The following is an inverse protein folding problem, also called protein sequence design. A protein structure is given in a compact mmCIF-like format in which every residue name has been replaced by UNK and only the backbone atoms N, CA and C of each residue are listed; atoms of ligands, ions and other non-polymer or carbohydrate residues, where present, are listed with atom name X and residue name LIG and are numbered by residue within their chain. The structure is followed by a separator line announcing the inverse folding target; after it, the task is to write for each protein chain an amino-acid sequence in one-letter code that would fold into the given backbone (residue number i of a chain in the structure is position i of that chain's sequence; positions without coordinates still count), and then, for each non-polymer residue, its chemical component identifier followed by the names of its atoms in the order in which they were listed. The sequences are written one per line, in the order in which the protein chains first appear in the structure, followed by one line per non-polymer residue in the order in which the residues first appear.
data_IF_104989478909
#
_entry.id   IF_104989478909
#
_cell.length_a   1.000
_cell.length_b   1.000
_cell.length_c   1.000
_cell.angle_alpha   90.00
_cell.angle_beta   90.00
_cell.angle_gamma   90.00
#
_symmetry.space_group_name_H-M   'P 1'
#
loop_
_entity.id
_entity.type
_entity.pdbx_description
1 polymer ?
#
# COMPACT_ATOMS: atom_id res chain seq x y z
N UNK A 1 0.90 11.93 12.08
CA UNK A 1 1.82 10.79 11.98
C UNK A 1 0.90 9.69 12.52
N UNK A 2 0.92 9.08 13.22
CA UNK A 2 0.24 7.99 14.10
C UNK A 2 -0.87 7.58 13.37
N UNK A 3 -2.19 9.00 12.98
CA UNK A 3 -3.30 8.39 12.53
C UNK A 3 -2.47 8.07 11.17
N UNK A 4 -2.14 8.56 10.22
CA UNK A 4 -1.46 7.90 8.67
C UNK A 4 -1.02 6.97 8.81
N UNK A 5 -0.57 6.47 10.19
CA UNK A 5 0.57 4.77 10.21
C UNK A 5 -0.59 4.11 10.04
N UNK A 6 -1.64 4.25 11.24
CA UNK A 6 -2.75 3.05 11.60
C UNK A 6 -3.24 2.68 10.19
N UNK A 7 -4.00 4.07 9.40
CA UNK A 7 -4.53 4.26 8.05
C UNK A 7 -3.75 3.13 7.03
N UNK A 8 -2.57 3.41 6.94
CA UNK A 8 -1.81 3.07 5.72
C UNK A 8 -1.53 1.43 5.88
N UNK A 9 -0.67 1.38 6.98
CA UNK A 9 -0.62 -0.13 7.51
C UNK A 9 -1.44 -0.39 8.99
N UNK A 10 -2.43 -1.07 9.00
CA UNK A 10 -3.12 -1.70 9.56
C UNK A 10 -2.72 -2.60 10.12
N UNK A 11 -2.73 -2.61 11.65
CA UNK A 11 -1.50 -3.47 12.70
C UNK A 11 -1.97 -4.78 12.06
N UNK A 12 -3.78 -4.93 12.38
CA UNK A 12 -4.57 -6.32 12.19
C UNK A 12 -4.26 -7.15 10.57
N UNK A 13 -3.84 -6.30 9.80
CA UNK A 13 -3.38 -6.66 8.51
C UNK A 13 -1.99 -7.54 8.75
N UNK A 14 -1.99 -6.98 9.68
CA UNK A 14 -0.11 -7.85 9.35
C UNK A 14 0.11 -8.85 10.53
N UNK A 15 -0.85 -8.76 11.39
CA UNK A 15 -0.09 -9.66 12.76
C UNK A 15 -1.36 -10.04 13.47
N UNK A 16 -2.04 -11.32 13.85
CA UNK A 16 -2.88 -11.91 14.48
C UNK A 16 -3.15 -11.65 15.64
N UNK A 17 -1.98 -10.62 16.23
CA UNK A 17 -2.38 -10.33 18.24
C UNK A 17 -3.18 -9.27 18.01
N UNK A 18 -3.72 -8.63 17.04
CA UNK A 18 -4.58 -7.43 16.83
C UNK A 18 -6.04 -8.06 16.99
N UNK A 19 -5.87 -9.33 15.86
CA UNK A 19 -7.30 -9.85 15.72
C UNK A 19 -7.47 -11.07 16.95
N UNK A 20 -7.83 -10.93 17.59
CA UNK A 20 -7.98 -12.13 19.07
C UNK A 20 -9.06 -12.92 18.41
N UNK A 21 -10.51 -12.41 17.54
CA UNK A 21 -11.43 -13.07 17.39
C UNK A 21 -11.27 -14.07 16.21
N UNK A 22 -10.06 -13.95 15.22
CA UNK A 22 -10.35 -14.82 14.23
C UNK A 22 -10.19 -15.97 14.81
N UNK A 23 -10.67 -16.90 14.31
CA UNK A 23 -10.78 -18.58 14.59
C UNK A 23 -9.07 -18.84 13.49
N UNK A 24 -8.85 -20.38 14.15
CA UNK A 24 -7.71 -20.79 13.52
C UNK A 24 -7.11 -20.61 12.60
N UNK A 25 -8.09 -20.82 11.55
CA UNK A 25 -8.22 -21.13 9.81
C UNK A 25 -7.75 -19.77 9.47
N UNK A 26 -8.82 -18.70 10.03
CA UNK A 26 -8.38 -17.82 9.78
C UNK A 26 -7.12 -17.08 10.32
N UNK A 27 -6.41 -17.28 11.18
CA UNK A 27 -4.94 -16.92 11.40
C UNK A 27 -4.17 -16.96 10.79
N UNK A 28 -4.13 -18.44 10.16
CA UNK A 28 -3.60 -19.22 8.71
C UNK A 28 -3.72 -18.54 8.15
N UNK A 29 -4.35 -18.20 7.33
CA UNK A 29 -5.02 -17.41 6.11
C UNK A 29 -4.37 -15.71 6.51
N UNK A 30 -4.39 -15.75 7.74
CA UNK A 30 -3.70 -14.40 7.74
C UNK A 30 -2.28 -14.01 7.18
N UNK A 31 -1.60 -14.85 8.56
CA UNK A 31 -0.36 -15.20 8.41
C UNK A 31 0.44 -15.50 7.53
N UNK A 32 -0.16 -16.71 6.42
CA UNK A 32 -0.05 -16.25 4.92
C UNK A 32 -0.11 -15.44 4.18
N UNK A 33 -1.10 -14.81 3.85
CA UNK A 33 -1.35 -13.44 3.59
C UNK A 33 -0.20 -12.00 3.86
N UNK A 34 -0.19 -12.21 5.05
CA UNK A 34 0.52 -11.06 5.26
C UNK A 34 1.95 -11.26 5.18
N UNK A 35 2.91 -12.29 5.08
CA UNK A 35 3.65 -13.23 4.99
C UNK A 35 4.17 -13.06 3.37
N UNK A 36 2.98 -13.59 2.57
CA UNK A 36 3.39 -13.03 1.13
C UNK A 36 3.41 -11.55 0.50
N UNK A 37 2.43 -10.72 1.10
CA UNK A 37 2.56 -9.22 1.00
C UNK A 37 4.33 -9.10 1.19
N UNK A 38 4.34 -9.42 2.41
CA UNK A 38 5.56 -8.77 2.23
C UNK A 38 7.24 -9.10 2.24
N UNK A 39 6.92 -10.15 1.65
CA UNK A 39 7.81 -10.71 0.77
C UNK A 39 7.56 -10.63 -0.80
N UNK A 40 6.88 -10.19 -1.18
CA UNK A 40 6.30 -9.84 -2.52
C UNK A 40 6.51 -8.61 -3.49
N UNK A 41 5.76 -7.92 -2.82
CA UNK A 41 4.67 -6.53 -2.63
C UNK A 41 5.40 -5.13 -1.94
N UNK A 42 6.34 -5.39 -0.83
CA UNK A 42 6.61 -4.90 0.27
C UNK A 42 7.85 -3.90 -0.26
N UNK A 43 7.93 -2.69 -0.15
CA UNK A 43 9.25 -2.21 -0.43
C UNK A 43 9.76 -0.60 0.54
N UNK A 44 10.37 0.14 0.60
CA UNK A 44 10.80 1.27 0.84
C UNK A 44 11.28 2.50 -0.30
N UNK A 45 10.42 3.39 -0.33
CA UNK A 45 10.83 4.16 -1.31
C UNK A 45 11.87 5.17 -0.49
N UNK A 46 12.21 6.12 -1.72
CA UNK A 46 13.13 6.75 -1.36
C UNK A 46 12.64 8.35 -2.12
N UNK A 47 12.60 9.54 -0.92
CA UNK A 47 12.25 10.60 -1.66
C UNK A 47 12.59 11.24 -2.32
N UNK A 48 12.94 11.46 -3.53
CA UNK A 48 13.32 12.46 -4.53
C UNK A 48 12.26 13.49 -5.40
N UNK A 49 12.76 14.93 -5.53
CA UNK A 49 12.17 15.58 -6.15
C UNK A 49 11.89 14.65 -7.41
N UNK A 50 10.88 14.96 -8.43
CA UNK A 50 10.21 14.56 -10.01
C UNK A 50 11.76 14.99 -11.12
N UNK A 51 12.29 14.19 -11.79
CA UNK A 51 13.57 15.03 -12.19
C UNK A 51 13.48 15.51 -13.78
N UNK A 52 14.11 16.29 -13.81
CA UNK A 52 13.82 17.08 -15.19
C UNK A 52 13.38 16.49 -16.86
N UNK A 53 13.73 15.57 -17.17
CA UNK A 53 13.35 14.61 -18.19
C UNK A 53 11.96 14.14 -17.89
N UNK A 54 11.73 14.00 -16.42
CA UNK A 54 9.71 13.37 -16.11
C UNK A 54 8.93 14.34 -15.79
N UNK A 55 9.77 15.61 -16.46
CA UNK A 55 8.18 16.90 -16.29
C UNK A 55 7.44 16.93 -17.85
N UNK A 56 6.23 17.02 -17.11
CA UNK A 56 4.87 16.91 -17.99
C UNK A 56 4.56 15.48 -18.51
N UNK A 57 5.27 14.66 -18.16
CA UNK A 57 4.80 13.17 -18.48
C UNK A 57 3.45 13.11 -17.23
N UNK A 58 2.25 12.41 -17.70
CA UNK A 58 1.24 12.54 -17.19
C UNK A 58 1.22 11.35 -16.01
N UNK A 59 1.36 11.24 -14.90
CA UNK A 59 1.34 10.24 -14.24
C UNK A 59 0.22 8.95 -14.38
N UNK A 60 0.70 7.66 -14.73
CA UNK A 60 0.20 6.63 -15.42
C UNK A 60 -1.73 6.60 -14.90
N UNK A 61 -1.28 7.32 -13.83
CA UNK A 61 -2.89 6.81 -12.94
C UNK A 61 -3.83 7.84 -12.49
N UNK A 62 -3.88 9.52 -12.04
CA UNK A 62 -4.31 10.09 -12.38
C UNK A 62 -4.30 11.29 -13.53
N UNK A 63 -3.72 10.96 -14.60
CA UNK A 63 -3.42 11.79 -15.77
C UNK A 63 -2.63 13.46 -15.03
N UNK A 64 -2.30 13.69 -14.22
CA UNK A 64 -1.58 15.00 -13.52
C UNK A 64 -0.52 14.52 -14.48
N UNK A 65 0.02 16.14 -14.59
CA UNK A 65 1.16 16.56 -15.26
C UNK A 65 1.97 16.62 -13.91
N UNK A 66 3.59 16.03 -13.60
CA UNK A 66 3.89 16.06 -12.92
C UNK A 66 4.91 17.23 -13.31
N UNK A 67 5.37 18.09 -12.41
CA UNK A 67 6.22 19.46 -12.45
C UNK A 67 7.62 18.77 -11.73
N UNK A 68 8.27 19.17 -12.40
CA UNK A 68 9.94 18.97 -12.22
C UNK A 68 9.93 19.71 -10.76
N UNK A 69 10.82 19.67 -10.06
CA UNK A 69 11.14 19.45 -8.20
C UNK A 69 9.32 19.14 -7.58
N UNK A 70 8.74 18.42 -8.16
CA UNK A 70 7.59 18.43 -7.38
C UNK A 70 8.39 16.93 -6.62
N UNK A 71 7.32 16.66 -5.20
CA UNK A 71 7.77 15.88 -4.15
C UNK A 71 7.35 14.40 -5.13
N UNK A 72 8.57 13.38 -4.97
CA UNK A 72 8.30 11.75 -5.79
C UNK A 72 8.69 10.71 -4.85
N UNK A 73 8.34 9.52 -4.93
CA UNK A 73 8.75 8.93 -4.50
C UNK A 73 9.88 7.68 -5.23
N UNK A 74 10.90 7.43 -5.43
CA UNK A 74 11.31 6.56 -6.26
C UNK A 74 11.67 5.05 -5.72
N UNK A 75 10.88 4.03 -6.50
CA UNK A 75 10.41 2.86 -6.26
C UNK A 75 11.62 1.66 -6.81
N UNK A 76 12.75 1.71 -6.41
CA UNK A 76 13.78 0.59 -6.53
C UNK A 76 13.04 -0.22 -7.95
N UNK A 77 12.17 -1.21 -7.20
CA UNK A 77 11.21 -2.02 -8.04
C UNK A 77 10.57 -1.86 -9.29
N UNK A 78 10.02 -0.56 -9.22
CA UNK A 78 9.28 0.36 -10.45
C UNK A 78 10.00 0.37 -11.62
N UNK A 79 11.44 0.77 -11.72
CA UNK A 79 11.99 1.49 -12.54
C UNK A 79 12.47 3.03 -11.91
N UNK A 80 13.48 3.42 -13.00
CA UNK A 80 13.87 5.68 -12.81
C UNK A 80 12.76 6.26 -12.46
N UNK A 81 11.34 5.91 -12.76
CA UNK A 81 10.35 6.69 -12.77
C UNK A 81 10.10 7.02 -11.34
N UNK A 82 9.96 8.13 -10.87
CA UNK A 82 9.16 8.40 -9.67
C UNK A 82 7.83 8.44 -9.62
N UNK A 83 7.51 8.22 -8.45
CA UNK A 83 5.54 8.13 -8.58
C UNK A 83 5.30 9.39 -7.44
N UNK A 84 4.47 10.31 -7.68
CA UNK A 84 3.91 10.96 -6.81
C UNK A 84 3.47 11.00 -5.94
N UNK A 85 3.77 11.63 -4.64
CA UNK A 85 3.48 11.01 -2.93
C UNK A 85 1.51 11.42 -2.86
N UNK A 86 1.18 10.52 -2.29
CA UNK A 86 -0.12 10.10 -1.56
C UNK A 86 -1.43 9.42 -3.31
N UNK A 87 -0.71 9.02 -3.70
CA UNK A 87 -1.29 8.43 -4.64
C UNK A 87 -2.92 7.68 -4.10
N UNK A 88 -2.88 6.96 -3.17
CA UNK A 88 -3.65 6.13 -2.98
C UNK A 88 -4.78 6.34 -1.74
N UNK A 89 -4.17 7.46 -0.43
CA UNK A 89 -4.77 7.81 0.62
C UNK A 89 -4.92 8.98 0.52
N UNK A 90 -4.99 9.98 -0.67
CA UNK A 90 -5.06 11.43 -0.50
C UNK A 90 -3.61 12.37 0.09
N UNK A 91 -2.53 11.68 0.35
CA UNK A 91 -2.14 11.60 1.72
C UNK A 91 -0.46 10.66 1.58
N UNK A 92 0.49 11.77 1.81
CA UNK A 92 1.58 10.72 1.43
C UNK A 92 2.31 9.22 2.28
N UNK A 93 3.16 8.86 1.68
CA UNK A 93 3.19 7.39 1.78
C UNK A 93 3.54 7.64 3.59
N UNK A 94 3.42 6.67 4.79
CA UNK A 94 4.10 7.00 5.96
C UNK A 94 5.45 6.27 5.76
N UNK A 95 6.53 6.59 6.35
CA UNK A 95 7.78 6.19 6.45
C UNK A 95 8.36 5.88 4.89
N UNK A 96 7.49 6.20 3.88
CA UNK A 96 7.92 6.09 2.21
C UNK A 96 7.58 4.60 1.89
N UNK A 97 7.03 3.95 2.94
CA UNK A 97 6.61 2.37 3.06
C UNK A 97 5.77 2.11 1.86
N UNK A 98 5.33 0.79 1.19
CA UNK A 98 4.82 0.56 -0.15
C UNK A 98 4.68 -0.63 -0.37
N UNK A 99 3.49 -0.88 -1.20
CA UNK A 99 3.06 -2.55 -1.74
C UNK A 99 3.26 -2.33 -3.32
N UNK A 100 3.85 -2.92 -3.92
CA UNK A 100 3.80 -3.23 -5.62
C UNK A 100 2.68 -4.32 -5.86
N UNK A 101 1.70 -3.96 -6.77
CA UNK A 101 0.73 -5.08 -7.90
C UNK A 101 0.63 -4.63 -8.94
N UNK A 102 1.14 -5.05 -10.18
CA UNK A 102 0.57 -4.90 -11.63
C UNK A 102 1.67 -3.23 -12.13
N UNK A 103 2.45 -3.06 -11.44
CA UNK A 103 3.45 -2.18 -12.56
C UNK A 103 3.36 -0.73 -11.62
N UNK A 104 2.01 -1.16 -10.14
CA UNK A 104 1.08 0.26 -9.38
C UNK A 104 1.65 0.09 -8.18
N UNK A 105 1.94 1.16 -7.23
CA UNK A 105 2.29 1.12 -5.94
C UNK A 105 0.98 1.19 -5.11
N UNK A 106 1.00 0.98 -3.79
CA UNK A 106 -0.07 1.20 -3.14
C UNK A 106 0.44 1.27 -1.80
N UNK A 107 -0.54 1.77 -1.04
CA UNK A 107 -0.69 1.73 0.47
C UNK A 107 -0.71 0.26 0.97
N UNK A 108 0.16 -0.08 2.41
CA UNK A 108 -0.75 -1.64 2.58
C UNK A 108 -2.00 -1.99 3.08
N UNK A 109 -2.98 -0.67 3.48
CA UNK A 109 -4.27 -0.89 3.51
C UNK A 109 -5.03 -1.17 2.00
N UNK A 110 -4.89 -0.37 0.80
CA UNK A 110 -5.22 -0.20 -0.42
C UNK A 110 -4.60 -1.65 -0.95
N UNK A 111 -3.24 -2.41 -1.10
CA UNK A 111 -3.15 -3.28 -0.98
C UNK A 111 -4.04 -4.22 -1.19
N UNK A 112 -3.99 -4.38 0.48
CA UNK A 112 -4.74 -5.45 1.09
C UNK A 112 -6.67 -5.63 0.34
N UNK A 113 -6.90 -4.48 0.24
CA UNK A 113 -8.12 -4.59 -0.59
C UNK A 113 -8.38 -4.93 -1.50
N UNK A 114 -7.40 -5.00 -2.54
CA UNK A 114 -7.28 -5.61 -3.77
C UNK A 114 -7.74 -7.08 -3.57
N UNK A 115 -6.99 -7.94 -2.86
CA UNK A 115 -7.43 -9.04 -2.42
C UNK A 115 -8.43 -9.89 -1.12
N UNK A 116 -8.42 -9.00 -0.48
CA UNK A 116 -9.62 -9.22 0.96
C UNK A 116 -10.27 -8.08 0.89
N UNK A 117 -11.57 -8.24 0.61
CA UNK A 117 -12.56 -7.04 1.47
C UNK A 117 -12.72 -7.52 3.09
N UNK A 118 -12.84 -6.08 3.36
CA UNK A 118 -12.54 -5.39 5.17
C UNK A 118 -14.59 -5.58 5.41
N UNK A 119 -14.45 -6.06 6.95
CA UNK A 119 -16.12 -5.99 7.25
C UNK A 119 -15.91 -4.32 8.06
N UNK A 120 -17.27 -3.38 7.60
CA UNK A 120 -17.65 -2.35 7.44
C UNK A 120 -17.39 -2.47 9.81
N UNK A 121 -18.22 -3.01 10.15
CA UNK A 121 -18.15 -2.74 11.52
C UNK A 121 -16.60 -2.88 12.10
N UNK A 122 -15.75 -4.07 12.09
CA UNK A 122 -14.31 -3.76 13.08
C UNK A 122 -13.26 -3.31 12.31
N UNK A 123 -13.09 -3.11 10.54
CA UNK A 123 -12.08 -2.77 9.90
C UNK A 123 -11.20 -4.05 9.41
N UNK A 124 -11.54 -5.03 9.96
CA UNK A 124 -10.12 -6.44 9.99
C UNK A 124 -10.78 -6.81 8.54
N UNK A 125 -9.76 -7.79 8.02
CA UNK A 125 -9.64 -8.36 6.54
C UNK A 125 -10.64 -9.97 6.69
N UNK A 126 -11.62 -9.51 5.90
CA UNK A 126 -12.58 -11.16 5.51
C UNK A 126 -11.82 -12.34 5.07
N UNK A 127 -11.62 -13.49 6.07
CA UNK A 127 -10.82 -14.08 5.47
C UNK A 127 -11.53 -15.84 4.64
N UNK A 128 -13.04 -15.88 5.68
CA UNK A 128 -13.66 -16.85 5.25
C UNK A 128 -14.21 -16.39 3.50
N UNK A 129 -14.53 -17.90 2.92
CA UNK A 129 -14.93 -18.33 1.93
C UNK A 129 -15.80 -17.75 1.24
N UNK A 130 -16.99 -17.79 2.11
CA UNK A 130 -18.24 -17.81 2.08
C UNK A 130 -18.64 -15.81 1.54
N UNK A 131 -19.27 -16.01 0.33
CA UNK A 131 -19.36 -14.82 -0.26
C UNK A 131 -18.20 -13.82 -0.87
N UNK A 132 -17.95 -14.09 -2.07
CA UNK A 132 -17.45 -13.33 -3.14
C UNK A 132 -18.81 -13.76 -4.02
#
# INVERSE_FOLDING_TARGET
RTRALLQQLPPQDCDERYCPDLAEEERRQLRAFSARRRREALGQGLACPVPGPCHGCPCKKCGRRLNKGDPGVSASRLGDHPVPPGHFCHQPLVDLIYFQQDGRIYCGRHHAELFRPRCASCDQLIFMEECI
#
